data_IF_475194851125
#
_entry.id   IF_475194851125
#
_cell.length_a   1.000
_cell.length_b   1.000
_cell.length_c   1.000
_cell.angle_alpha   90.00
_cell.angle_beta   90.00
_cell.angle_gamma   90.00
#
_symmetry.space_group_name_H-M   'P 1'
#
loop_
_entity.id
_entity.type
_entity.pdbx_description
1 polymer ?
#
# COMPACT_ATOMS: atom_id res chain seq x y z
N UNK A 1 -8.82 10.76 7.34
CA UNK A 1 -7.61 9.62 7.48
C UNK A 1 -6.48 9.73 8.68
N UNK A 2 -5.84 10.53 8.86
CA UNK A 2 -4.77 10.22 9.77
C UNK A 2 -5.51 10.61 11.58
N UNK A 3 -6.64 11.07 11.23
CA UNK A 3 -7.21 11.24 13.00
C UNK A 3 -8.43 9.75 12.77
N UNK A 4 -8.70 8.87 11.91
CA UNK A 4 -9.25 7.69 12.08
C UNK A 4 -7.77 7.10 12.34
N UNK A 5 -6.68 7.21 11.95
CA UNK A 5 -6.07 5.70 12.14
C UNK A 5 -5.13 6.26 13.97
N UNK A 6 -5.21 7.66 14.30
CA UNK A 6 -5.08 8.26 15.99
C UNK A 6 -6.31 7.93 16.48
N UNK A 7 -7.41 7.48 15.79
CA UNK A 7 -8.53 6.76 16.84
C UNK A 7 -7.93 5.43 16.64
N UNK A 8 -7.55 4.67 16.16
CA UNK A 8 -7.68 3.33 16.10
C UNK A 8 -6.30 3.30 17.24
N UNK A 9 -5.09 4.18 17.74
CA UNK A 9 -4.20 3.92 18.62
C UNK A 9 -4.87 3.86 19.89
N UNK A 10 -5.65 4.55 19.95
CA UNK A 10 -6.97 4.33 21.21
C UNK A 10 -7.44 3.33 21.53
N UNK A 11 -8.14 2.24 20.62
CA UNK A 11 -8.18 1.48 20.70
C UNK A 11 -6.88 -0.18 20.79
N UNK A 12 -5.50 0.41 21.38
CA UNK A 12 -4.64 -0.38 21.49
C UNK A 12 -4.57 -1.12 20.25
N UNK A 13 -4.23 -0.56 19.32
CA UNK A 13 -4.06 -0.99 18.38
C UNK A 13 -2.03 0.07 17.57
N UNK A 14 -1.31 -0.94 17.20
CA UNK A 14 -0.16 0.00 17.14
C UNK A 14 -0.35 -0.06 15.36
N UNK A 15 -0.51 1.09 14.90
CA UNK A 15 -0.28 2.24 13.92
C UNK A 15 1.21 2.34 13.39
N UNK A 16 1.64 2.08 12.14
CA UNK A 16 2.87 2.26 11.27
C UNK A 16 2.59 2.66 10.04
N UNK A 17 2.76 4.20 9.67
CA UNK A 17 2.66 4.80 8.55
C UNK A 17 4.35 5.49 7.66
N UNK A 18 3.95 4.93 6.56
CA UNK A 18 5.06 5.93 5.66
C UNK A 18 3.81 7.21 5.08
N UNK A 19 4.54 8.37 5.30
CA UNK A 19 3.91 9.70 4.81
C UNK A 19 4.92 10.29 3.98
N UNK A 20 4.67 10.90 2.85
CA UNK A 20 5.31 11.84 1.95
C UNK A 20 4.70 12.92 2.06
N UNK A 21 5.43 13.81 2.44
CA UNK A 21 5.36 15.32 2.99
C UNK A 21 4.33 15.80 3.98
N UNK A 22 4.48 15.35 4.88
CA UNK A 22 3.45 15.36 5.93
C UNK A 22 3.31 17.11 6.57
N UNK A 23 2.19 17.43 6.49
CA UNK A 23 2.18 18.72 7.21
C UNK A 23 2.72 18.80 8.55
N UNK A 24 2.63 20.65 9.17
CA UNK A 24 2.94 19.79 10.93
C UNK A 24 2.00 20.02 11.30
N UNK A 25 0.47 20.18 11.16
CA UNK A 25 -0.56 19.82 11.87
C UNK A 25 -0.69 18.44 12.26
N UNK A 26 -0.35 17.51 10.98
CA UNK A 26 0.10 16.20 10.76
C UNK A 26 0.60 15.42 12.00
N UNK A 27 2.13 16.17 11.59
CA UNK A 27 3.23 15.68 12.77
C UNK A 27 2.78 16.14 13.64
N UNK A 28 1.81 17.01 14.62
CA UNK A 28 1.45 17.16 15.78
C UNK A 28 0.75 15.67 16.35
N UNK A 29 0.16 15.48 15.87
CA UNK A 29 -0.91 13.90 15.79
C UNK A 29 -0.04 12.50 15.75
N UNK A 30 1.51 12.79 15.79
CA UNK A 30 1.98 11.37 16.25
C UNK A 30 2.56 11.06 17.19
N UNK A 31 2.84 10.14 17.99
CA UNK A 31 3.40 9.77 19.23
C UNK A 31 5.18 9.82 19.21
N UNK A 32 5.60 8.96 18.00
CA UNK A 32 6.85 8.95 17.94
C UNK A 32 7.03 8.86 16.16
N UNK A 33 8.04 9.68 15.86
CA UNK A 33 8.88 9.68 14.33
C UNK A 33 9.96 9.01 13.88
N UNK A 34 10.05 8.31 13.18
CA UNK A 34 11.27 7.71 12.30
C UNK A 34 11.57 8.47 11.24
N UNK A 35 12.62 8.99 10.89
CA UNK A 35 13.43 9.76 9.96
C UNK A 35 14.34 8.72 9.25
N UNK A 36 14.19 8.61 8.19
CA UNK A 36 15.09 8.02 7.12
C UNK A 36 15.32 8.42 5.72
N UNK A 37 17.06 8.52 5.42
CA UNK A 37 17.71 9.01 4.46
C UNK A 37 18.60 8.08 3.70
N UNK A 38 18.60 7.79 2.74
CA UNK A 38 19.43 6.72 1.72
C UNK A 38 19.03 5.41 2.38
N UNK A 39 18.46 4.92 3.20
CA UNK A 39 18.21 3.60 4.24
C UNK A 39 18.35 3.61 4.91
N UNK A 40 19.46 4.66 5.95
CA UNK A 40 19.61 5.14 7.14
C UNK A 40 18.92 5.76 8.21
N UNK A 41 18.12 4.91 9.20
CA UNK A 41 17.92 6.08 10.08
C UNK A 41 18.37 7.14 10.79
N UNK A 42 17.49 7.83 10.39
CA UNK A 42 18.70 9.40 11.19
C UNK A 42 17.83 9.64 12.36
N UNK A 43 16.93 9.71 12.79
CA UNK A 43 15.94 9.68 13.65
C UNK A 43 15.36 8.55 14.04
N UNK A 44 14.60 7.93 15.52
CA UNK A 44 13.90 7.34 15.48
C UNK A 44 13.61 7.53 17.04
N UNK A 45 12.25 7.99 17.75
CA UNK A 45 11.97 8.53 18.88
C UNK A 45 10.54 9.25 19.16
N UNK A 46 10.67 9.98 20.29
CA UNK A 46 9.17 10.65 20.53
C UNK A 46 9.49 11.96 19.62
N UNK A 47 8.07 12.39 19.31
CA UNK A 47 8.57 13.43 18.34
C UNK A 47 8.75 15.17 19.50
N UNK A 48 8.60 14.99 20.63
CA UNK A 48 9.18 15.97 20.94
C UNK A 48 11.07 16.11 21.91
N UNK A 49 11.53 15.05 21.35
CA UNK A 49 13.05 15.00 21.34
C UNK A 49 13.73 15.05 20.26
N UNK A 50 12.97 15.47 19.10
CA UNK A 50 13.62 15.54 17.59
C UNK A 50 14.45 16.52 17.81
N UNK A 51 13.69 17.63 18.19
CA UNK A 51 14.46 18.78 17.82
C UNK A 51 15.57 18.75 19.30
N UNK A 52 15.44 18.20 20.16
CA UNK A 52 16.76 17.89 20.88
C UNK A 52 18.03 17.39 20.07
N UNK A 53 17.65 16.09 20.12
CA UNK A 53 18.83 15.26 18.90
C UNK A 53 19.79 16.28 17.82
N UNK A 54 18.27 16.69 16.77
CA UNK A 54 19.20 17.50 15.80
C UNK A 54 20.22 18.66 16.52
N UNK A 55 19.46 19.39 17.52
CA UNK A 55 20.68 20.81 17.93
C UNK A 55 21.95 19.80 18.79
N UNK A 56 21.88 18.48 19.37
CA UNK A 56 23.09 18.15 19.65
C UNK A 56 23.90 17.62 18.40
N UNK A 57 23.41 17.09 17.49
CA UNK A 57 23.75 17.05 16.40
C UNK A 57 24.21 17.99 15.34
N UNK A 58 24.49 19.62 16.20
CA UNK A 58 25.04 20.66 15.31
C UNK A 58 23.79 21.23 14.22
N UNK A 59 22.50 20.57 13.72
CA UNK A 59 21.33 21.44 13.69
C UNK A 59 20.39 22.56 14.07
N UNK A 60 21.00 23.88 14.05
CA UNK A 60 20.53 25.17 13.95
C UNK A 60 19.06 25.29 13.76
N UNK A 61 18.12 25.81 14.66
CA UNK A 61 17.01 25.97 13.83
C UNK A 61 16.87 27.36 13.41
N UNK A 62 16.72 27.24 11.54
CA UNK A 62 15.73 28.70 11.22
C UNK A 62 15.39 29.39 11.75
N UNK A 63 15.63 30.89 12.10
CA UNK A 63 14.72 31.84 12.80
C UNK A 63 13.59 31.83 12.35
N UNK A 64 13.18 31.82 11.46
CA UNK A 64 11.54 32.68 10.58
C UNK A 64 10.65 31.22 10.66
N UNK A 65 10.42 30.06 11.33
CA UNK A 65 9.26 29.27 11.08
C UNK A 65 8.44 28.91 12.68
N UNK A 66 7.34 28.85 12.50
CA UNK A 66 6.74 28.84 13.74
C UNK A 66 6.57 27.29 14.19
N UNK A 67 6.33 26.86 15.23
CA UNK A 67 6.39 25.63 15.83
C UNK A 67 5.47 24.59 14.92
N UNK A 68 4.48 24.78 14.54
CA UNK A 68 3.64 24.26 13.71
C UNK A 68 3.83 24.22 12.10
N UNK A 69 4.55 25.49 11.58
CA UNK A 69 4.84 24.95 10.27
C UNK A 69 6.66 24.56 10.20
N UNK A 70 7.44 24.45 11.09
CA UNK A 70 8.43 23.90 11.78
C UNK A 70 8.68 22.23 11.22
N UNK A 71 7.29 21.35 11.17
CA UNK A 71 7.44 20.17 10.79
C UNK A 71 7.22 20.13 9.60
N UNK A 72 7.08 20.77 8.35
CA UNK A 72 7.06 20.56 6.70
C UNK A 72 8.15 21.16 6.17
N UNK A 73 8.98 21.85 6.69
CA UNK A 73 10.31 22.85 6.16
C UNK A 73 11.67 21.86 6.58
N UNK A 74 11.42 21.40 7.95
CA UNK A 74 12.44 20.97 8.52
C UNK A 74 13.10 19.64 8.43
N UNK A 75 12.03 18.20 8.10
CA UNK A 75 12.39 17.31 7.90
C UNK A 75 13.15 16.79 6.28
N UNK A 76 12.67 17.47 5.60
CA UNK A 76 12.82 17.64 3.88
C UNK A 76 14.03 18.12 3.75
N UNK A 77 14.26 19.53 4.09
CA UNK A 77 15.09 20.57 3.27
C UNK A 77 16.09 20.35 3.75
N UNK A 78 16.54 20.44 5.57
CA UNK A 78 17.23 20.10 6.11
C UNK A 78 17.91 18.91 6.12
N UNK A 79 17.66 17.81 5.44
CA UNK A 79 18.34 16.95 5.28
C UNK A 79 18.95 16.26 3.84
N UNK A 80 18.25 17.62 3.28
CA UNK A 80 18.88 17.57 1.41
C UNK A 80 19.90 18.69 1.07
N UNK A 81 19.96 19.79 1.99
CA UNK A 81 21.04 20.65 1.85
C UNK A 81 22.16 20.80 2.49
N UNK A 82 21.90 20.24 3.63
CA UNK A 82 23.46 20.09 4.53
C UNK A 82 24.21 19.31 4.08
N UNK A 83 25.23 19.69 4.60
CA UNK A 83 26.88 18.95 4.47
C UNK A 83 26.91 17.43 5.63
N UNK A 84 27.11 16.59 4.46
CA UNK A 84 27.28 15.22 4.75
C UNK A 84 27.87 14.91 6.10
N UNK A 85 29.07 15.83 6.71
CA UNK A 85 29.51 15.06 7.93
C UNK A 85 28.40 15.59 9.12
N UNK A 86 27.37 16.83 9.19
CA UNK A 86 26.94 16.80 10.16
C UNK A 86 25.63 15.84 10.28
N UNK A 87 25.13 15.17 9.22
CA UNK A 87 24.35 14.13 8.68
C UNK A 87 25.57 12.64 9.42
N UNK A 88 26.17 12.17 8.86
CA UNK A 88 27.12 11.23 9.88
C UNK A 88 27.41 11.33 10.98
N UNK A 89 27.14 12.63 11.97
CA UNK A 89 27.50 12.79 13.56
C UNK A 89 25.80 12.30 13.52
N UNK A 90 24.52 13.06 13.12
CA UNK A 90 22.90 12.28 14.02
C UNK A 90 23.00 10.78 13.62
N UNK A 91 23.64 10.67 12.36
CA UNK A 91 23.48 9.04 12.87
C UNK A 91 23.90 8.50 13.55
N UNK A 92 25.16 8.49 13.76
CA UNK A 92 26.04 7.89 14.96
C UNK A 92 25.34 8.40 16.20
N UNK A 93 24.79 9.38 16.53
CA UNK A 93 23.84 9.23 17.53
C UNK A 93 23.02 8.75 17.97
N UNK A 94 21.80 8.65 17.05
CA UNK A 94 21.01 7.87 16.83
C UNK A 94 21.12 6.51 17.08
N UNK A 95 22.19 5.78 16.20
CA UNK A 95 22.69 4.73 16.41
C UNK A 95 23.02 4.13 17.81
N UNK A 96 24.03 5.05 18.49
CA UNK A 96 24.45 4.83 20.00
C UNK A 96 23.36 4.54 20.74
N UNK A 97 22.43 5.61 20.44
CA UNK A 97 20.94 5.70 21.61
C UNK A 97 20.50 4.26 21.06
N UNK A 98 20.22 3.84 19.87
CA UNK A 98 19.39 2.39 19.45
C UNK A 98 19.89 1.70 19.96
N UNK A 99 21.47 1.25 19.84
CA UNK A 99 22.08 -0.02 20.35
C UNK A 99 22.09 -0.01 22.31
N UNK A 100 22.27 1.14 22.55
CA UNK A 100 22.09 1.36 23.94
C UNK A 100 20.36 1.06 24.71
N UNK A 101 19.84 1.26 23.89
CA UNK A 101 18.14 0.86 23.78
C UNK A 101 17.95 -0.60 24.19
N UNK A 102 18.27 -1.63 22.90
CA UNK A 102 18.60 -2.47 22.27
C UNK A 102 19.19 -3.45 23.29
N UNK A 103 19.88 -3.02 24.18
CA UNK A 103 21.31 -3.94 25.12
C UNK A 103 20.52 -3.33 26.05
N UNK A 104 19.48 -2.66 26.30
CA UNK A 104 18.85 -2.56 27.80
C UNK A 104 17.26 -3.74 27.24
N UNK A 105 16.88 -3.71 26.59
CA UNK A 105 15.98 -4.27 26.22
C UNK A 105 16.24 -6.09 26.35
N UNK A 106 17.17 -6.12 25.42
CA UNK A 106 17.91 -7.96 25.64
C UNK A 106 18.15 -8.52 27.34
N UNK A 107 18.65 -7.08 28.00
CA UNK A 107 18.92 -7.75 29.00
C UNK A 107 17.96 -7.49 30.26
N UNK A 108 16.51 -6.72 29.83
CA UNK A 108 15.18 -6.71 30.61
C UNK A 108 14.63 -8.22 30.79
N UNK A 109 14.92 -8.65 28.94
CA UNK A 109 13.95 -9.92 28.71
C UNK A 109 14.84 -11.48 29.70
N UNK A 110 16.14 -10.98 29.45
CA UNK A 110 16.50 -12.08 30.09
C UNK A 110 16.99 -12.30 31.60
N UNK A 111 16.43 -11.29 32.11
CA UNK A 111 16.37 -10.88 33.59
C UNK A 111 15.02 -11.32 34.34
N UNK A 112 14.03 -10.95 33.26
CA UNK A 112 12.67 -11.17 33.69
C UNK A 112 12.12 -12.65 33.46
N UNK A 113 13.18 -13.79 32.83
CA UNK A 113 12.88 -15.30 32.97
C UNK A 113 13.10 -15.70 34.15
N UNK A 114 14.30 -15.45 35.32
CA UNK A 114 14.35 -15.74 36.25
C UNK A 114 14.31 -15.40 37.65
N UNK A 115 12.75 -14.54 37.43
CA UNK A 115 12.28 -13.79 38.74
C UNK A 115 10.59 -14.07 38.54
N UNK A 116 10.04 -14.62 38.98
CA UNK A 116 8.73 -14.64 39.72
C UNK A 116 8.38 -13.79 40.25
N UNK A 117 7.56 -12.76 39.39
CA UNK A 117 7.22 -10.85 39.67
C UNK A 117 5.98 -11.20 39.44
N UNK A 118 4.89 -11.23 40.47
CA UNK A 118 3.90 -10.89 40.47
C UNK A 118 3.85 -9.52 40.35
N UNK A 119 3.19 -9.14 39.32
CA UNK A 119 3.18 -7.66 39.30
C UNK A 119 1.76 -7.24 39.30
N UNK A 120 1.11 -7.29 40.20
CA UNK A 120 -0.22 -7.08 40.40
C UNK A 120 -0.72 -5.83 39.58
N UNK A 121 -0.41 -5.40 38.38
CA UNK A 121 -1.07 -5.18 37.26
C UNK A 121 -2.30 -5.51 37.43
N UNK A 122 -3.10 -4.88 37.69
CA UNK A 122 -5.12 -5.35 37.21
C UNK A 122 -4.93 -6.12 35.99
N UNK A 123 -4.61 -7.45 35.48
CA UNK A 123 -4.51 -7.91 34.14
C UNK A 123 -5.31 -8.54 33.80
N UNK A 124 -6.00 -7.63 33.26
CA UNK A 124 -7.11 -8.45 32.14
C UNK A 124 -6.18 -8.68 31.22
N UNK A 125 -5.69 -9.93 31.75
CA UNK A 125 -4.76 -10.98 31.25
C UNK A 125 -5.51 -11.77 29.53
N UNK A 126 -5.64 -10.60 28.73
CA UNK A 126 -5.67 -11.36 26.98
C UNK A 126 -4.77 -10.07 26.65
N UNK A 127 -3.48 -10.29 26.25
CA UNK A 127 -2.71 -10.29 25.54
C UNK A 127 -1.62 -11.69 25.19
N UNK A 128 -2.90 -11.72 24.92
CA UNK A 128 -2.30 -13.68 24.36
C UNK A 128 -1.35 -12.90 23.10
N UNK A 129 -0.42 -13.03 22.67
CA UNK A 129 0.04 -13.06 21.75
C UNK A 129 -0.25 -14.26 21.04
N UNK A 130 -1.08 -13.88 20.29
CA UNK A 130 -2.72 -14.50 19.32
C UNK A 130 -1.32 -13.97 17.83
N UNK A 131 -0.50 -15.10 17.62
CA UNK A 131 -0.14 -15.71 16.45
C UNK A 131 -1.66 -15.09 15.71
N UNK A 132 -1.52 -14.23 15.07
CA UNK A 132 -2.54 -13.25 13.77
C UNK A 132 -2.87 -14.89 12.85
N UNK A 133 -3.40 -16.21 13.42
CA UNK A 133 -3.73 -17.50 12.16
C UNK A 133 -4.78 -16.74 12.32
N UNK A 134 -4.88 -16.28 10.87
CA UNK A 134 -6.06 -16.01 9.74
C UNK A 134 -6.36 -17.21 9.81
N UNK A 135 -7.98 -18.14 10.08
CA UNK A 135 -7.96 -19.20 9.15
C UNK A 135 -7.54 -19.19 7.55
N UNK A 136 -7.01 -19.86 6.81
CA UNK A 136 -6.83 -20.26 5.44
C UNK A 136 -8.19 -20.87 5.10
N UNK A 137 -8.64 -19.47 4.58
CA UNK A 137 -10.29 -19.86 3.34
C UNK A 137 -9.73 -20.98 2.25
N UNK A 138 -10.76 -21.56 1.99
CA UNK A 138 -10.54 -22.64 0.99
C UNK A 138 -10.40 -22.27 -0.55
N UNK A 139 -9.36 -22.54 -0.90
CA UNK A 139 -8.80 -21.96 -2.28
C UNK A 139 -10.17 -22.02 -3.30
N UNK A 140 -11.18 -22.64 -3.00
CA UNK A 140 -12.46 -22.91 -3.96
C UNK A 140 -13.45 -21.50 -3.36
N UNK A 141 -13.52 -21.44 -2.56
CA UNK A 141 -14.17 -20.57 -1.77
C UNK A 141 -12.99 -18.98 -2.40
N UNK A 142 -12.45 -19.18 -2.21
CA UNK A 142 -11.31 -17.49 -2.63
C UNK A 142 -11.62 -17.64 -4.44
N UNK A 143 -11.68 -18.27 -5.09
CA UNK A 143 -11.68 -18.30 -6.48
C UNK A 143 -13.42 -17.64 -6.65
N UNK A 144 -14.02 -18.20 -5.77
CA UNK A 144 -15.64 -17.78 -6.22
C UNK A 144 -15.69 -16.65 -5.65
N UNK A 145 -15.17 -16.21 -4.91
CA UNK A 145 -15.65 -14.49 -4.20
C UNK A 145 -14.86 -13.75 -5.64
N UNK A 146 -13.13 -13.94 -6.19
CA UNK A 146 -12.29 -13.35 -6.51
C UNK A 146 -13.33 -13.09 -8.44
N UNK A 147 -13.85 -14.52 -8.99
CA UNK A 147 -14.52 -14.32 -9.96
C UNK A 147 -15.74 -13.42 -10.10
N UNK A 148 -16.16 -13.68 -8.52
CA UNK A 148 -17.87 -12.85 -8.35
C UNK A 148 -17.56 -11.38 -8.62
N UNK A 149 -16.19 -10.84 -7.37
CA UNK A 149 -16.06 -9.46 -7.65
C UNK A 149 -15.54 -9.24 -8.85
N UNK A 150 -14.75 -9.90 -10.04
CA UNK A 150 -14.09 -9.65 -10.94
C UNK A 150 -15.46 -9.12 -12.27
N UNK A 151 -16.07 -10.51 -11.96
CA UNK A 151 -17.55 -10.00 -12.79
C UNK A 151 -18.24 -8.95 -12.18
N UNK A 152 -18.54 -8.94 -11.04
CA UNK A 152 -19.20 -7.20 -10.50
C UNK A 152 -18.53 -6.29 -11.52
N UNK A 153 -16.86 -6.20 -11.19
CA UNK A 153 -16.24 -4.99 -11.88
C UNK A 153 -16.35 -4.69 -12.90
N UNK A 154 -16.29 -6.03 -13.99
CA UNK A 154 -16.88 -6.01 -15.63
C UNK A 154 -18.23 -5.11 -16.21
N UNK A 155 -19.11 -5.98 -15.09
CA UNK A 155 -20.08 -5.73 -15.21
C UNK A 155 -20.67 -4.29 -14.80
N UNK A 156 -19.94 -3.78 -13.89
CA UNK A 156 -19.72 -1.95 -13.75
C UNK A 156 -18.97 -0.69 -14.63
N UNK A 157 -18.37 -1.60 -15.08
CA UNK A 157 -17.67 -0.93 -16.28
C UNK A 157 -18.40 -0.87 -17.73
N UNK A 158 -18.94 0.09 -17.10
CA UNK A 158 -20.31 0.03 -18.26
C UNK A 158 -20.36 0.88 -20.13
N UNK A 159 -19.00 1.32 -20.05
CA UNK A 159 -18.45 1.85 -21.11
C UNK A 159 -17.92 1.22 -22.04
N UNK A 160 -16.36 0.42 -22.06
CA UNK A 160 -15.93 -0.83 -22.61
C UNK A 160 -16.95 -1.95 -22.64
N UNK A 161 -16.83 -2.75 -21.49
CA UNK A 161 -18.22 -3.17 -21.96
C UNK A 161 -19.29 -3.57 -22.54
N UNK A 162 -20.22 -2.01 -22.99
CA UNK A 162 -21.01 -1.70 -23.27
C UNK A 162 -20.64 -1.69 -25.18
N UNK A 163 -19.34 -1.03 -25.11
CA UNK A 163 -19.25 -1.05 -26.97
C UNK A 163 -18.38 -2.61 -27.33
N UNK A 164 -18.05 -2.69 -26.76
CA UNK A 164 -18.22 -4.09 -27.16
C UNK A 164 -18.57 -5.46 -27.45
N UNK A 165 -19.97 -5.42 -26.66
CA UNK A 165 -21.72 -5.58 -26.80
C UNK A 165 -22.49 -5.44 -28.37
N UNK A 166 -21.95 -4.24 -28.35
CA UNK A 166 -22.16 -3.45 -29.39
C UNK A 166 -21.72 -3.80 -30.76
N UNK A 167 -20.29 -3.83 -30.64
CA UNK A 167 -19.36 -4.31 -31.93
C UNK A 167 -20.04 -5.75 -32.03
N UNK A 168 -19.73 -6.64 -31.28
CA UNK A 168 -20.60 -8.14 -31.70
C UNK A 168 -21.76 -8.07 -32.35
N UNK A 169 -23.01 -7.34 -31.73
CA UNK A 169 -24.10 -7.03 -32.35
C UNK A 169 -24.10 -6.59 -33.79
N UNK A 170 -23.47 -5.75 -34.01
CA UNK A 170 -23.40 -4.67 -35.23
C UNK A 170 -22.61 -6.07 -36.45
N UNK A 171 -21.51 -6.35 -35.80
CA UNK A 171 -20.46 -7.74 -36.79
C UNK A 171 -21.50 -8.77 -37.12
N UNK A 172 -22.18 -9.55 -36.12
CA UNK A 172 -22.95 -10.34 -36.18
C UNK A 172 -23.90 -10.34 -37.58
N UNK A 173 -24.62 -8.56 -37.06
CA UNK A 173 -26.02 -8.56 -38.37
C UNK A 173 -25.01 -8.17 -39.64
N UNK A 174 -24.05 -8.05 -39.91
CA UNK A 174 -23.11 -7.50 -41.14
C UNK A 174 -23.12 -9.00 -41.60
N UNK A 175 -22.73 -9.75 -40.96
CA UNK A 175 -21.88 -11.30 -41.45
C UNK A 175 -23.37 -12.09 -41.82
N UNK A 176 -24.62 -11.59 -40.94
CA UNK A 176 -26.03 -12.75 -41.32
C UNK A 176 -26.51 -11.66 -42.30
N UNK A 177 -26.02 -10.25 -42.77
CA UNK A 177 -26.62 -9.75 -43.76
C UNK A 177 -25.76 -10.38 -44.84
N UNK A 178 -24.76 -10.26 -44.77
CA UNK A 178 -23.61 -11.04 -46.25
C UNK A 178 -24.39 -12.09 -46.56
N UNK A 179 -23.98 -12.72 -45.24
CA UNK A 179 -24.20 -14.72 -45.81
C UNK A 179 -25.38 -15.17 -45.61
N UNK A 180 -26.40 -13.87 -45.68
CA UNK A 180 -27.58 -14.48 -45.97
C UNK A 180 -28.05 -15.75 -46.84
N UNK A 181 -29.19 -17.22 -46.66
CA UNK A 181 -29.70 -17.92 -46.92
C UNK A 181 -27.78 -18.61 -48.33
N UNK A 182 -26.95 -18.72 -46.89
CA UNK A 182 -25.84 -19.37 -47.50
C UNK A 182 -25.73 -20.87 -46.16
N UNK A 183 -25.68 -21.85 -47.19
CA UNK A 183 -25.11 -23.05 -46.14
C UNK A 183 -25.30 -24.36 -46.87
N UNK A 184 -26.88 -24.34 -47.23
CA UNK A 184 -28.07 -24.94 -47.90
C UNK A 184 -27.24 -25.78 -49.13
N UNK A 185 -26.70 -25.24 -50.01
CA UNK A 185 -26.70 -25.75 -51.50
C UNK A 185 -24.73 -25.90 -51.71
N UNK A 186 -24.47 -27.20 -51.95
CA UNK A 186 -23.41 -27.49 -52.51
C UNK A 186 -22.74 -26.70 -53.37
N UNK A 187 -23.67 -26.43 -54.07
CA UNK A 187 -22.43 -25.14 -55.31
C UNK A 187 -22.10 -24.32 -54.20
N UNK A 188 -22.23 -23.76 -53.22
CA UNK A 188 -22.05 -22.49 -52.57
C UNK A 188 -20.73 -23.06 -51.86
N UNK A 189 -20.18 -24.11 -51.77
CA UNK A 189 -19.17 -24.47 -51.03
C UNK A 189 -18.03 -23.79 -50.91
N UNK A 190 -17.66 -22.64 -51.76
CA UNK A 190 -16.76 -22.38 -51.25
C UNK A 190 -17.14 -20.79 -50.67
N UNK A 191 -18.09 -19.93 -50.51
CA UNK A 191 -18.57 -18.89 -49.59
C UNK A 191 -19.10 -19.92 -48.36
N UNK A 192 -19.16 -20.95 -48.14
CA UNK A 192 -19.77 -21.56 -46.66
C UNK A 192 -18.61 -21.53 -45.99
N UNK A 193 -17.49 -22.12 -47.05
CA UNK A 193 -16.15 -21.99 -46.15
C UNK A 193 -15.59 -20.38 -46.00
N UNK A 194 -15.47 -19.57 -46.65
CA UNK A 194 -15.38 -18.64 -46.27
C UNK A 194 -16.37 -17.51 -45.16
N UNK A 195 -16.94 -18.01 -45.16
CA UNK A 195 -18.26 -17.85 -44.04
C UNK A 195 -17.74 -17.81 -42.58
N UNK A 196 -17.56 -19.20 -42.26
CA UNK A 196 -16.59 -19.98 -41.44
C UNK A 196 -15.29 -19.39 -41.24
N UNK A 197 -14.37 -19.00 -42.21
CA UNK A 197 -12.94 -18.18 -41.96
C UNK A 197 -12.98 -16.87 -41.30
N UNK A 198 -14.17 -16.36 -42.05
CA UNK A 198 -14.15 -14.56 -41.77
C UNK A 198 -14.89 -14.31 -40.02
N UNK A 199 -15.92 -15.40 -39.89
CA UNK A 199 -16.36 -15.61 -38.23
C UNK A 199 -15.14 -15.75 -37.04
N UNK A 200 -14.54 -16.63 -37.91
CA UNK A 200 -12.85 -17.48 -36.83
C UNK A 200 -11.97 -16.25 -37.06
N UNK A 201 -11.94 -15.77 -38.36
CA UNK A 201 -10.88 -14.79 -38.19
C UNK A 201 -11.14 -13.32 -37.06
N UNK A 202 -12.83 -13.21 -37.05
CA UNK A 202 -13.32 -12.04 -36.40
C UNK A 202 -12.80 -11.70 -34.73
N UNK A 203 -13.23 -13.20 -34.70
CA UNK A 203 -13.37 -13.78 -32.98
C UNK A 203 -12.01 -14.10 -33.03
N UNK A 204 -10.76 -13.87 -33.60
CA UNK A 204 -9.45 -14.32 -32.86
C UNK A 204 -8.94 -12.57 -32.72
N UNK A 205 -9.05 -11.57 -33.97
CA UNK A 205 -8.43 -10.05 -33.59
C UNK A 205 -9.32 -9.52 -32.58
N UNK A 206 -11.03 -9.70 -32.20
CA UNK A 206 -11.49 -9.35 -31.49
C UNK A 206 -10.88 -9.60 -29.57
N UNK A 207 -10.43 -10.86 -29.49
CA UNK A 207 -10.20 -11.23 -28.59
C UNK A 207 -8.27 -11.07 -28.30
N UNK A 208 -7.58 -11.06 -29.49
CA UNK A 208 -6.19 -10.51 -29.56
C UNK A 208 -5.94 -9.19 -29.18
N UNK A 209 -7.40 -8.13 -29.50
CA UNK A 209 -7.27 -6.97 -29.32
C UNK A 209 -6.58 -6.63 -27.95
N UNK A 210 -6.06 -6.69 -27.31
CA UNK A 210 -5.89 -5.77 -25.65
C UNK A 210 -6.31 -4.90 -25.44
N UNK A 211 -7.90 -4.95 -24.73
CA UNK A 211 -8.23 -3.80 -23.93
C UNK A 211 -7.89 -3.64 -23.25
N UNK A 212 -6.86 -3.30 -22.62
CA UNK A 212 -5.87 -2.82 -21.46
C UNK A 212 -5.30 -1.32 -21.50
N UNK A 213 -6.72 -0.41 -21.48
CA UNK A 213 -5.94 0.79 -20.66
C UNK A 213 -6.64 0.67 -19.17
N UNK A 214 -5.98 -0.08 -17.96
CA UNK A 214 -5.81 1.20 -16.89
C UNK A 214 -4.73 1.75 -16.91
#
# INVERSE_FOLDING_TARGET
LISILHNMTKANCAVVCAIHQPSGRMISLFDDIMVLNRGKCMYCGPKSEILSTYNIAGFTRPSFYNIAEFGNVFFLEVITEQKDEDLKNLHKICRDEYEKFKSRSTYKSKQNSSIDFEQNFETDNTVTSTKIRRPEKSTWQQQKILCSRALICIMRDNTFTKLRIAAHITAGLLFGLIFYNFGDDAIKVQSNISCLFIVQMYLFIINALQTVQM
#
